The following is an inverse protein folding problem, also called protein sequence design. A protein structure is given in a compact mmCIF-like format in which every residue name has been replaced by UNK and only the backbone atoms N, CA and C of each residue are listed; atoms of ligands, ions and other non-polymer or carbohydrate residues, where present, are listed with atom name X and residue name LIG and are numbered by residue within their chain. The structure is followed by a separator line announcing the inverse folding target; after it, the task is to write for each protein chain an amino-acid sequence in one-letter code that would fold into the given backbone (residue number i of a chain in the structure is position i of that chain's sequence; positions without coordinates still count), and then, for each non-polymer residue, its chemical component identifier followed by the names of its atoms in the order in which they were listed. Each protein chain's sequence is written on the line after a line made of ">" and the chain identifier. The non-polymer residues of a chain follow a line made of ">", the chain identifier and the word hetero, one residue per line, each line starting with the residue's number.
data_IF_279794914876
#
_entry.id   IF_279794914876
#
_cell.length_a   1.000
_cell.length_b   1.000
_cell.length_c   1.000
_cell.angle_alpha   90.00
_cell.angle_beta   90.00
_cell.angle_gamma   90.00
#
_symmetry.space_group_name_H-M   'P 1'
#
loop_
_entity.id
_entity.type
_entity.pdbx_description
1 polymer ?
#
# COMPACT_ATOMS: atom_id res chain seq x y z
N UNK A 1 -29.51 -8.57 -27.17
CA UNK A 1 -29.82 -9.62 -26.25
C UNK A 1 -30.24 -8.74 -24.98
N UNK A 2 -31.35 -9.12 -24.25
CA UNK A 2 -31.55 -8.88 -23.37
C UNK A 2 -31.31 -8.93 -21.56
N UNK A 3 -30.42 -8.18 -21.11
CA UNK A 3 -30.25 -8.57 -19.87
C UNK A 3 -31.18 -7.90 -19.05
N UNK A 4 -31.88 -8.80 -18.12
CA UNK A 4 -33.18 -8.44 -17.64
C UNK A 4 -33.80 -7.04 -17.14
N UNK A 5 -34.39 -6.31 -17.68
CA UNK A 5 -35.29 -5.01 -17.10
C UNK A 5 -34.53 -4.30 -16.41
N UNK A 6 -33.28 -3.40 -16.88
CA UNK A 6 -32.38 -2.91 -16.32
C UNK A 6 -32.19 -2.04 -16.83
N UNK A 7 -32.32 0.04 -16.70
CA UNK A 7 -32.54 0.72 -17.35
C UNK A 7 -30.86 0.79 -17.58
N UNK A 8 -29.73 0.78 -18.38
CA UNK A 8 -28.61 0.50 -19.31
C UNK A 8 -28.55 2.40 -19.69
N UNK A 9 -27.79 2.93 -19.12
CA UNK A 9 -27.49 4.06 -19.13
C UNK A 9 -25.62 3.97 -19.74
N UNK A 10 -25.63 4.11 -21.20
CA UNK A 10 -24.53 4.31 -21.87
C UNK A 10 -24.30 5.62 -22.07
N UNK A 11 -22.81 5.52 -21.40
CA UNK A 11 -22.18 7.07 -21.33
C UNK A 11 -20.73 6.92 -22.03
N UNK A 12 -20.25 7.75 -23.13
CA UNK A 12 -19.58 7.55 -24.25
C UNK A 12 -18.09 7.77 -23.52
N UNK A 13 -16.81 7.56 -23.83
CA UNK A 13 -15.85 8.21 -23.36
C UNK A 13 -15.80 9.41 -23.65
N UNK A 14 -15.47 10.91 -22.75
CA UNK A 14 -15.69 11.57 -23.14
C UNK A 14 -13.83 12.77 -23.00
N UNK A 15 -13.15 11.60 -23.14
CA UNK A 15 -11.32 11.82 -23.00
C UNK A 15 -11.25 11.30 -24.05
N UNK A 16 -10.05 12.31 -24.83
CA UNK A 16 -8.97 12.63 -26.11
C UNK A 16 -8.64 11.17 -26.42
N UNK A 17 -9.81 9.86 -27.16
CA UNK A 17 -9.39 9.33 -28.17
C UNK A 17 -9.46 9.40 -29.26
N UNK A 18 -8.66 8.84 -30.29
CA UNK A 18 -8.61 9.15 -31.70
C UNK A 18 -9.53 8.88 -32.31
N UNK A 19 -10.94 8.54 -31.66
CA UNK A 19 -12.47 7.72 -32.11
C UNK A 19 -12.91 8.90 -31.98
N UNK A 20 -14.01 9.07 -33.24
CA UNK A 20 -14.96 9.49 -33.58
C UNK A 20 -16.57 9.14 -32.44
N UNK A 21 -16.83 10.01 -31.82
CA UNK A 21 -18.21 9.90 -31.01
C UNK A 21 -19.32 9.90 -31.69
N UNK A 22 -19.86 9.32 -32.46
CA UNK A 22 -20.90 9.21 -33.35
C UNK A 22 -22.65 9.37 -32.47
N UNK A 23 -23.57 9.50 -32.75
CA UNK A 23 -24.84 9.66 -32.35
C UNK A 23 -26.05 8.32 -32.11
N UNK A 24 -26.70 8.18 -31.65
CA UNK A 24 -27.53 7.03 -31.95
C UNK A 24 -28.28 7.04 -33.35
N UNK A 25 -29.03 8.22 -33.80
CA UNK A 25 -29.28 8.57 -34.78
C UNK A 25 -28.39 8.12 -35.50
N UNK A 26 -27.15 8.57 -35.80
CA UNK A 26 -25.97 8.14 -37.36
C UNK A 26 -25.87 6.51 -37.03
N UNK A 27 -25.63 6.14 -35.53
CA UNK A 27 -25.42 4.71 -35.36
C UNK A 27 -26.97 4.02 -36.10
N UNK A 28 -27.92 4.22 -35.76
CA UNK A 28 -28.81 3.87 -36.45
C UNK A 28 -29.45 3.87 -37.86
N UNK A 29 -28.79 4.60 -38.62
CA UNK A 29 -28.20 4.88 -39.67
C UNK A 29 -27.20 4.11 -40.99
N UNK A 30 -26.24 3.91 -40.07
CA UNK A 30 -25.17 3.01 -40.70
C UNK A 30 -25.39 1.45 -40.06
N UNK A 31 -26.26 1.15 -39.57
CA UNK A 31 -26.86 -0.55 -39.73
C UNK A 31 -27.76 -0.75 -41.23
N UNK A 32 -29.11 0.60 -40.96
CA UNK A 32 -30.24 0.40 -42.47
C UNK A 32 -29.19 0.11 -43.41
N UNK A 33 -28.05 1.42 -43.56
CA UNK A 33 -27.16 0.94 -44.60
C UNK A 33 -26.29 -0.24 -45.01
N UNK A 34 -26.52 -1.61 -43.81
CA UNK A 34 -25.43 -2.60 -44.29
C UNK A 34 -24.29 -2.74 -43.31
N UNK A 35 -24.06 -1.57 -42.66
CA UNK A 35 -22.93 -1.51 -41.86
C UNK A 35 -22.84 -2.66 -40.51
N UNK A 36 -21.93 -3.20 -40.29
CA UNK A 36 -21.50 -4.45 -39.09
C UNK A 36 -21.41 -3.51 -38.03
N UNK A 37 -21.96 -3.84 -36.86
CA UNK A 37 -21.51 -3.33 -35.31
C UNK A 37 -21.05 -4.17 -34.75
N UNK A 38 -19.72 -4.09 -34.32
CA UNK A 38 -19.52 -4.63 -32.75
C UNK A 38 -19.27 -4.37 -31.40
N UNK A 39 -20.13 -4.73 -30.81
CA UNK A 39 -20.46 -4.23 -28.98
C UNK A 39 -19.39 -4.44 -28.18
N UNK A 40 -18.45 -3.65 -27.89
CA UNK A 40 -16.88 -4.24 -26.71
C UNK A 40 -17.27 -3.79 -25.79
N UNK A 41 -17.50 -4.75 -24.45
CA UNK A 41 -17.41 -4.60 -23.00
C UNK A 41 -16.21 -4.18 -22.86
N UNK A 42 -15.81 -2.89 -21.90
CA UNK A 42 -14.13 -3.04 -21.44
C UNK A 42 -14.92 -2.61 -19.87
N UNK A 43 -14.67 -4.12 -19.35
CA UNK A 43 -14.30 -3.49 -17.66
C UNK A 43 -13.31 -3.52 -17.58
N UNK A 44 -13.00 -2.11 -16.94
CA UNK A 44 -11.92 -1.83 -16.10
C UNK A 44 -11.33 -2.49 -15.14
N UNK A 45 -10.95 -3.07 -15.19
CA UNK A 45 -10.10 -4.13 -13.66
C UNK A 45 -9.77 -2.78 -12.68
N UNK A 46 -10.08 -2.88 -11.65
CA UNK A 46 -9.74 -1.75 -10.63
C UNK A 46 -8.74 -2.16 -10.17
N UNK A 47 -7.73 -1.44 -10.39
CA UNK A 47 -5.95 -1.49 -10.07
C UNK A 47 -6.42 -2.34 -8.73
N UNK A 48 -5.87 -3.75 -8.40
CA UNK A 48 -5.68 -3.99 -6.92
C UNK A 48 -4.38 -2.91 -6.36
N UNK A 49 -4.71 -2.02 -5.15
CA UNK A 49 -3.79 -1.33 -4.29
C UNK A 49 -2.78 -2.06 -3.94
N UNK A 50 -1.59 -1.79 -4.57
CA UNK A 50 -0.35 -2.52 -4.39
C UNK A 50 -0.05 -2.82 -3.16
N UNK A 51 0.29 -3.77 -2.66
CA UNK A 51 0.66 -4.19 -0.93
C UNK A 51 2.01 -4.05 -1.00
N UNK A 52 2.13 -4.10 0.20
CA UNK A 52 4.19 -3.69 0.59
C UNK A 52 4.14 -5.80 0.95
N UNK A 53 3.53 -6.43 0.95
CA UNK A 53 3.45 -7.66 0.63
C UNK A 53 3.41 -7.84 -0.80
N UNK A 54 3.04 -7.37 -1.96
CA UNK A 54 3.57 -7.67 -3.35
C UNK A 54 5.28 -7.07 -3.96
N UNK A 55 5.76 -7.35 -3.02
CA UNK A 55 6.90 -6.82 -3.51
C UNK A 55 7.91 -8.56 -3.52
N UNK A 56 8.68 -8.87 -4.81
CA UNK A 56 9.09 -9.90 -4.49
C UNK A 56 10.07 -10.47 -3.32
N UNK A 57 10.37 -9.55 -2.81
CA UNK A 57 11.54 -10.10 -2.08
C UNK A 57 10.80 -9.89 -0.29
N UNK A 58 9.62 -9.18 -0.12
CA UNK A 58 8.97 -9.09 1.16
C UNK A 58 8.60 -10.59 0.88
N UNK A 59 7.33 -10.68 0.08
CA UNK A 59 6.81 -11.90 -0.15
C UNK A 59 6.98 -13.45 -0.24
N UNK A 60 8.95 -13.57 -0.48
CA UNK A 60 9.38 -14.43 -0.92
C UNK A 60 9.92 -14.86 1.09
N UNK A 61 9.88 -13.60 1.91
CA UNK A 61 10.70 -13.47 2.99
C UNK A 61 9.93 -13.10 4.44
N UNK A 62 8.51 -13.49 4.25
CA UNK A 62 7.56 -12.93 5.38
C UNK A 62 7.76 -13.01 6.63
N UNK A 63 8.72 -13.78 7.08
CA UNK A 63 9.20 -14.31 8.46
C UNK A 63 9.90 -13.46 8.99
N UNK A 64 11.06 -12.44 7.99
CA UNK A 64 12.22 -11.83 7.97
C UNK A 64 11.46 -10.25 8.08
N UNK A 65 10.12 -10.13 7.71
CA UNK A 65 9.83 -8.99 7.64
C UNK A 65 8.01 -9.35 8.44
N UNK A 66 8.14 -9.77 9.88
CA UNK A 66 6.92 -9.53 10.23
C UNK A 66 6.47 -8.04 10.19
N UNK A 67 4.97 -7.96 10.67
CA UNK A 67 4.09 -6.72 10.88
C UNK A 67 4.82 -5.75 12.15
N UNK A 68 4.86 -7.06 12.98
CA UNK A 68 5.20 -6.47 14.38
C UNK A 68 6.74 -7.21 14.30
N UNK A 69 7.35 -6.32 16.06
CA UNK A 69 8.39 -6.50 16.42
C UNK A 69 8.29 -8.08 17.16
N UNK A 70 9.32 -9.39 16.36
CA UNK A 70 9.06 -10.48 16.96
C UNK A 70 9.41 -11.19 18.45
N UNK A 71 10.12 -9.72 19.01
CA UNK A 71 10.86 -9.29 20.42
C UNK A 71 12.11 -9.68 20.50
N UNK A 72 13.19 -10.01 21.22
CA UNK A 72 14.76 -10.25 21.11
C UNK A 72 14.98 -11.54 20.32
N UNK A 73 15.60 -11.23 19.63
CA UNK A 73 16.88 -11.67 18.35
C UNK A 73 17.55 -13.32 19.85
N UNK A 74 16.71 -14.71 18.99
CA UNK A 74 17.56 -15.56 20.00
C UNK A 74 18.98 -15.09 20.33
N UNK A 75 19.46 -16.11 21.42
CA UNK A 75 20.96 -15.50 22.30
C UNK A 75 21.48 -16.56 20.92
N UNK A 76 22.67 -15.32 20.66
CA UNK A 76 23.67 -15.65 19.48
C UNK A 76 24.99 -16.05 20.21
N UNK A 77 25.90 -16.84 19.35
CA UNK A 77 26.81 -17.88 19.53
C UNK A 77 27.62 -16.71 20.18
N UNK A 78 28.00 -15.13 19.57
CA UNK A 78 28.74 -14.06 19.76
C UNK A 78 28.07 -13.09 20.50
N UNK A 79 28.85 -13.02 22.13
CA UNK A 79 28.47 -11.70 23.12
C UNK A 79 28.79 -10.49 22.42
N UNK A 80 27.89 -9.52 22.28
CA UNK A 80 27.73 -8.09 21.63
C UNK A 80 28.94 -7.31 22.85
N UNK A 81 30.29 -7.28 22.90
CA UNK A 81 30.41 -6.49 23.96
C UNK A 81 30.94 -5.15 23.63
N UNK A 82 31.02 -3.84 24.11
CA UNK A 82 31.36 -2.25 24.19
C UNK A 82 32.69 -2.01 24.79
N UNK A 83 33.44 -2.65 24.38
CA UNK A 83 35.35 -2.34 24.37
C UNK A 83 35.42 -0.46 24.52
N UNK A 84 35.80 -0.15 26.19
CA UNK A 84 35.75 1.36 26.57
C UNK A 84 37.32 1.29 25.89
N UNK A 85 37.79 2.61 25.58
CA UNK A 85 38.85 2.86 25.26
C UNK A 85 39.52 2.97 26.75
N UNK A 86 41.06 2.59 27.09
CA UNK A 86 41.32 3.12 28.57
C UNK A 86 41.23 4.61 28.75
N UNK A 87 41.00 4.54 30.06
CA UNK A 87 40.64 6.25 30.69
C UNK A 87 38.85 6.59 29.98
N UNK A 88 38.16 6.00 29.35
CA UNK A 88 37.06 6.73 29.17
C UNK A 88 36.27 6.67 30.20
N UNK A 89 35.48 7.78 30.22
CA UNK A 89 34.61 8.12 31.39
C UNK A 89 33.12 8.13 31.16
N UNK A 90 32.02 7.60 31.91
CA UNK A 90 30.56 7.82 31.18
C UNK A 90 30.18 9.07 31.10
N UNK A 91 29.25 9.40 30.44
CA UNK A 91 28.92 10.70 29.82
C UNK A 91 27.34 10.95 30.33
N UNK A 92 26.99 12.01 31.21
CA UNK A 92 26.11 11.62 32.45
C UNK A 92 25.46 13.07 31.49
N UNK A 93 24.55 13.07 30.77
CA UNK A 93 23.66 14.40 30.20
C UNK A 93 22.05 14.53 30.46
N UNK A 94 21.66 15.81 30.88
CA UNK A 94 20.69 15.81 30.93
C UNK A 94 19.32 15.63 29.35
N UNK A 95 18.00 15.14 29.51
CA UNK A 95 17.35 15.04 28.31
C UNK A 95 16.81 16.24 28.21
N UNK A 96 16.73 16.26 26.52
CA UNK A 96 16.24 17.50 25.91
C UNK A 96 14.87 17.79 26.29
N UNK A 97 14.34 18.71 26.77
CA UNK A 97 13.05 19.41 26.62
C UNK A 97 12.32 18.80 25.58
N UNK A 98 11.14 18.08 25.91
CA UNK A 98 9.97 17.81 24.84
C UNK A 98 8.81 18.40 25.36
N UNK A 99 7.75 18.67 24.09
CA UNK A 99 6.61 18.96 24.25
C UNK A 99 5.69 17.60 25.36
N UNK A 100 4.16 18.14 25.55
CA UNK A 100 3.32 17.56 26.10
C UNK A 100 3.17 16.15 25.67
N UNK A 101 2.85 16.05 23.74
CA UNK A 101 2.89 15.78 22.98
C UNK A 101 3.33 14.03 22.64
N UNK A 102 4.52 15.14 22.41
CA UNK A 102 6.11 14.06 22.50
C UNK A 102 6.50 13.12 23.20
N UNK A 103 6.41 13.52 24.87
CA UNK A 103 6.67 12.94 26.02
C UNK A 103 5.39 11.85 26.09
N UNK A 104 4.29 11.77 25.79
CA UNK A 104 3.38 10.57 25.48
C UNK A 104 3.42 9.38 24.67
N UNK A 105 3.87 10.01 23.28
CA UNK A 105 4.15 9.57 22.21
C UNK A 105 5.86 8.73 22.45
N UNK A 106 6.72 9.01 23.14
CA UNK A 106 7.97 8.68 23.66
C UNK A 106 7.60 7.75 25.09
N UNK A 107 6.80 7.71 25.56
CA UNK A 107 6.40 6.81 26.79
C UNK A 107 5.41 6.11 25.95
N UNK A 108 4.32 5.90 25.14
CA UNK A 108 3.80 4.22 24.59
C UNK A 108 5.28 3.99 23.86
N UNK A 109 6.03 4.53 23.24
CA UNK A 109 6.94 3.37 22.37
C UNK A 109 7.93 2.73 23.56
N UNK A 110 8.17 3.60 24.61
CA UNK A 110 9.07 2.69 25.83
C UNK A 110 8.53 1.87 26.32
N UNK A 111 7.25 1.89 26.50
CA UNK A 111 6.14 0.66 27.35
C UNK A 111 6.01 -0.50 26.23
N UNK A 112 5.97 -0.03 25.31
CA UNK A 112 5.96 -1.13 23.72
C UNK A 112 7.48 -1.95 23.98
N UNK A 113 8.06 -1.62 23.78
CA UNK A 113 9.83 -1.96 23.75
C UNK A 113 9.74 -2.47 25.07
N UNK A 114 9.79 -2.35 26.54
CA UNK A 114 9.80 -3.27 27.30
C UNK A 114 8.84 -4.37 27.52
N UNK A 115 7.71 -4.18 26.84
CA UNK A 115 6.61 -5.47 26.62
C UNK A 115 7.03 -6.34 25.70
N UNK A 116 8.00 -6.04 24.90
CA UNK A 116 8.47 -7.10 23.98
C UNK A 116 10.08 -7.22 23.93
N UNK A 117 10.50 -7.01 25.34
CA UNK A 117 11.67 -7.35 26.10
C UNK A 117 12.88 -6.71 25.66
N UNK A 118 12.61 -5.51 24.69
CA UNK A 118 13.94 -4.97 24.38
C UNK A 118 14.78 -3.87 25.22
N UNK A 119 14.31 -3.52 26.23
CA UNK A 119 14.60 -2.63 26.84
C UNK A 119 14.31 -3.00 28.34
#
# INVERSE_FOLDING_TARGET
>A
IPLKNKALIIEGDRNQSRLKIISCIKDRKYIENGCELFLTQVTGTVSKVKRVEDVPVIRDFLEVFPKDLPGLPPPRQVEFRIDLIPGATPVARAPYRLAPSELKELSEQLKQLSEIGFI
#
